data_IF_840379199761
#
_entry.id   IF_840379199761
#
_cell.length_a   1.000
_cell.length_b   1.000
_cell.length_c   1.000
_cell.angle_alpha   90.00
_cell.angle_beta   90.00
_cell.angle_gamma   90.00
#
_symmetry.space_group_name_H-M   'P 1'
#
loop_
_entity.id
_entity.type
_entity.pdbx_description
1 polymer ?
#
# COMPACT_ATOMS: atom_id res chain seq x y z
N UNK A 1 -13.13 22.65 -17.16
CA UNK A 1 -12.12 23.03 -18.49
C UNK A 1 -10.44 22.17 -18.02
N UNK A 2 -10.25 21.43 -18.79
CA UNK A 2 -8.72 20.61 -19.26
C UNK A 2 -7.72 20.88 -19.28
N UNK A 3 -6.65 21.14 -18.49
CA UNK A 3 -5.49 21.46 -19.42
C UNK A 3 -4.35 20.34 -19.12
N UNK A 4 -3.21 20.33 -19.85
CA UNK A 4 -2.31 19.40 -19.71
C UNK A 4 -1.10 19.98 -19.24
N UNK A 5 -0.55 19.89 -18.39
CA UNK A 5 0.64 20.93 -18.20
C UNK A 5 1.70 19.68 -18.14
N UNK A 6 3.02 20.03 -19.12
CA UNK A 6 4.33 19.28 -19.19
C UNK A 6 5.45 19.76 -18.47
N UNK A 7 6.24 19.32 -17.54
CA UNK A 7 7.28 19.51 -17.12
C UNK A 7 8.37 18.94 -17.17
N UNK A 8 9.27 19.36 -17.50
CA UNK A 8 10.96 18.43 -18.02
C UNK A 8 12.04 19.21 -17.22
N UNK A 9 13.30 18.55 -17.01
CA UNK A 9 14.25 19.44 -16.92
C UNK A 9 14.99 20.02 -17.96
N UNK A 10 15.58 21.31 -17.77
CA UNK A 10 15.91 22.05 -18.81
C UNK A 10 17.37 20.66 -19.68
N UNK A 11 17.38 20.92 -20.69
CA UNK A 11 17.95 19.71 -22.22
C UNK A 11 19.13 19.88 -21.43
N UNK A 12 19.82 20.67 -21.16
CA UNK A 12 21.48 21.03 -20.79
C UNK A 12 21.84 20.33 -19.79
N UNK A 13 20.61 20.09 -18.62
CA UNK A 13 21.04 19.17 -17.66
C UNK A 13 20.88 17.84 -17.81
N UNK A 14 21.53 16.99 -16.29
CA UNK A 14 21.65 15.36 -16.74
C UNK A 14 20.54 15.05 -15.97
N UNK A 15 19.17 14.07 -16.68
CA UNK A 15 18.43 13.07 -16.14
C UNK A 15 19.00 12.07 -15.45
N UNK A 16 19.46 12.25 -13.94
CA UNK A 16 19.44 11.27 -13.06
C UNK A 16 18.39 10.32 -12.86
N UNK A 17 17.25 10.81 -13.13
CA UNK A 17 15.70 9.52 -13.30
C UNK A 17 15.88 8.77 -14.68
N UNK A 18 16.23 9.10 -15.28
CA UNK A 18 16.25 8.68 -16.91
C UNK A 18 17.30 7.85 -16.72
N UNK A 19 18.33 8.02 -16.67
CA UNK A 19 20.32 7.48 -16.41
C UNK A 19 19.34 5.80 -15.31
N UNK A 20 18.63 6.47 -14.44
CA UNK A 20 18.23 5.17 -13.43
C UNK A 20 17.57 3.84 -14.27
N UNK A 21 16.69 4.27 -15.03
CA UNK A 21 15.91 3.73 -15.86
C UNK A 21 16.59 2.93 -17.10
N UNK A 22 17.60 3.69 -18.03
CA UNK A 22 18.80 3.15 -18.32
C UNK A 22 19.63 1.89 -17.92
N UNK A 23 19.76 2.20 -17.17
CA UNK A 23 21.19 1.51 -15.86
C UNK A 23 20.03 -0.27 -15.71
N UNK A 24 18.65 0.43 -15.20
CA UNK A 24 17.55 -0.94 -14.99
C UNK A 24 17.93 -1.39 -15.94
N UNK A 25 17.33 -0.91 -16.73
CA UNK A 25 16.32 -0.97 -18.49
C UNK A 25 17.57 -2.67 -18.51
N UNK A 26 19.17 -2.09 -18.60
CA UNK A 26 20.42 -2.94 -18.88
C UNK A 26 19.90 -4.14 -18.26
N UNK A 27 20.70 -4.06 -16.73
CA UNK A 27 21.11 -4.70 -16.26
C UNK A 27 19.72 -5.66 -15.54
N UNK A 28 18.56 -5.78 -16.30
CA UNK A 28 17.66 -6.77 -15.70
C UNK A 28 17.09 -7.05 -16.82
N UNK A 29 16.78 -6.56 -18.27
CA UNK A 29 16.73 -6.95 -19.47
C UNK A 29 17.55 -6.96 -20.51
N UNK A 30 18.88 -6.77 -20.26
CA UNK A 30 19.66 -6.54 -20.80
C UNK A 30 19.39 -5.65 -22.49
N UNK A 31 18.62 -4.50 -22.11
CA UNK A 31 18.16 -3.98 -23.55
C UNK A 31 19.23 -2.39 -23.17
N UNK A 32 19.83 -2.21 -24.29
CA UNK A 32 20.36 -1.22 -23.81
C UNK A 32 20.01 0.26 -24.67
N UNK A 33 19.80 1.45 -23.56
CA UNK A 33 19.13 2.44 -24.36
C UNK A 33 20.13 3.40 -24.62
N UNK A 34 20.06 4.55 -25.16
CA UNK A 34 21.22 5.36 -25.48
C UNK A 34 20.96 6.55 -24.59
N UNK A 35 19.43 6.97 -24.65
CA UNK A 35 18.95 8.52 -23.51
C UNK A 35 17.85 8.12 -23.15
N UNK A 36 17.56 8.17 -21.77
CA UNK A 36 16.17 8.30 -21.78
C UNK A 36 15.94 10.03 -20.66
N UNK A 37 14.88 10.81 -21.20
CA UNK A 37 14.26 11.71 -20.53
C UNK A 37 12.84 11.82 -20.25
N UNK A 38 12.46 12.30 -19.34
CA UNK A 38 11.74 12.04 -18.45
C UNK A 38 10.70 13.26 -18.61
N UNK A 39 9.10 13.35 -18.70
CA UNK A 39 8.43 14.29 -18.84
C UNK A 39 6.93 13.97 -17.89
N UNK A 40 6.98 15.02 -16.42
CA UNK A 40 5.99 15.00 -15.94
C UNK A 40 5.22 15.52 -16.33
N UNK A 41 3.77 14.84 -15.93
CA UNK A 41 2.38 15.65 -16.79
C UNK A 41 1.60 15.90 -15.53
N UNK A 42 1.00 16.77 -15.62
CA UNK A 42 0.05 17.00 -15.08
C UNK A 42 -1.15 17.28 -15.80
N UNK A 43 -2.45 16.51 -15.45
CA UNK A 43 -3.77 16.82 -16.15
C UNK A 43 -4.63 17.56 -15.42
N UNK A 44 -4.88 19.02 -15.06
CA UNK A 44 -5.88 19.76 -14.27
C UNK A 44 -7.19 19.27 -14.68
N UNK A 45 -8.29 19.01 -14.53
CA UNK A 45 -10.01 19.08 -14.38
C UNK A 45 -10.13 20.28 -13.53
N UNK A 46 -10.14 21.36 -14.10
CA UNK A 46 -10.74 22.41 -13.10
C UNK A 46 -11.60 23.52 -13.70
N UNK A 47 -12.21 24.81 -13.26
CA UNK A 47 -12.49 25.76 -13.93
C UNK A 47 -11.84 26.49 -13.13
N UNK A 48 -10.45 26.82 -14.20
CA UNK A 48 -9.48 27.72 -13.79
C UNK A 48 -9.57 28.35 -14.59
N UNK A 49 -8.86 29.96 -14.84
CA UNK A 49 -9.03 30.66 -16.10
C UNK A 49 -7.31 30.88 -16.67
N UNK A 50 -7.09 30.91 -17.68
CA UNK A 50 -5.60 30.87 -18.39
C UNK A 50 -4.82 31.64 -17.24
N UNK A 51 -4.94 32.82 -16.69
CA UNK A 51 -4.18 33.25 -15.64
C UNK A 51 -3.84 32.20 -14.38
N UNK A 52 -5.19 31.63 -13.96
CA UNK A 52 -4.71 31.30 -12.95
C UNK A 52 -3.87 29.67 -13.24
N UNK A 53 -4.21 28.88 -14.80
CA UNK A 53 -2.85 28.55 -15.10
C UNK A 53 -1.78 28.34 -14.90
N UNK A 54 -1.23 29.41 -15.79
CA UNK A 54 -0.23 30.39 -15.43
C UNK A 54 0.38 30.71 -14.54
N UNK A 55 -0.34 31.00 -13.58
CA UNK A 55 0.15 31.49 -11.91
C UNK A 55 0.67 30.05 -11.64
N UNK A 56 -0.39 29.39 -11.51
CA UNK A 56 0.18 27.57 -11.05
C UNK A 56 1.57 27.33 -11.52
N UNK A 57 1.10 27.15 -12.84
CA UNK A 57 2.85 26.62 -13.44
C UNK A 57 3.94 26.89 -12.86
N UNK A 58 3.87 29.02 -13.07
CA UNK A 58 5.04 29.24 -12.46
C UNK A 58 5.69 29.53 -11.16
N UNK A 59 4.01 29.53 -9.73
CA UNK A 59 5.02 29.69 -8.79
C UNK A 59 4.54 28.22 -7.76
N UNK A 60 3.81 26.98 -8.30
CA UNK A 60 3.83 25.96 -8.27
C UNK A 60 4.77 24.72 -8.39
N UNK A 61 4.65 24.51 -10.10
CA UNK A 61 4.84 23.30 -10.45
C UNK A 61 6.26 23.71 -11.30
N UNK A 62 6.99 24.69 -11.14
CA UNK A 62 7.95 24.50 -12.32
C UNK A 62 9.03 25.22 -11.45
N UNK A 63 10.57 24.74 -11.49
CA UNK A 63 11.55 24.98 -10.30
C UNK A 63 12.54 25.72 -11.41
N UNK A 64 12.32 27.04 -11.78
CA UNK A 64 12.96 27.69 -12.93
C UNK A 64 14.81 27.73 -13.07
N UNK A 65 14.92 27.08 -11.81
CA UNK A 65 16.73 26.61 -12.54
C UNK A 65 16.95 25.94 -12.83
N UNK A 66 15.95 24.51 -12.78
CA UNK A 66 16.26 22.88 -13.08
C UNK A 66 15.32 22.67 -14.16
N UNK A 67 14.45 23.50 -14.39
CA UNK A 67 13.18 22.59 -15.57
C UNK A 67 12.74 23.96 -16.09
N UNK A 68 11.75 23.27 -17.30
CA UNK A 68 11.10 24.16 -18.09
C UNK A 68 9.80 23.54 -18.20
N UNK A 69 8.43 23.85 -18.32
CA UNK A 69 7.45 23.52 -18.70
C UNK A 69 6.27 24.47 -19.78
N UNK A 70 5.26 23.48 -20.11
CA UNK A 70 4.22 23.87 -21.08
C UNK A 70 2.91 23.63 -21.05
N UNK A 71 2.27 24.47 -21.53
CA UNK A 71 0.78 23.52 -21.42
C UNK A 71 0.31 23.18 -23.26
N UNK A 72 2.11 23.37 -23.93
CA UNK A 72 2.24 22.43 -25.13
C UNK A 72 2.71 21.25 -25.22
N UNK A 73 2.85 19.98 -26.05
CA UNK A 73 4.18 19.28 -25.76
C UNK A 73 5.64 19.59 -25.83
N UNK A 74 5.97 19.04 -24.67
CA UNK A 74 7.72 19.11 -24.21
C UNK A 74 8.28 18.09 -25.24
N UNK A 75 8.24 16.76 -25.99
CA UNK A 75 8.88 16.03 -26.11
C UNK A 75 9.63 16.49 -27.20
N UNK A 76 11.13 15.77 -26.72
CA UNK A 76 12.07 16.05 -27.75
C UNK A 76 12.52 15.13 -28.64
N UNK A 77 13.10 15.08 -29.62
CA UNK A 77 13.05 13.74 -30.50
C UNK A 77 13.29 12.58 -29.84
N UNK A 78 12.53 11.70 -30.07
CA UNK A 78 13.25 10.02 -29.45
C UNK A 78 12.45 8.89 -30.69
N UNK A 79 12.92 7.53 -30.05
CA UNK A 79 12.75 6.26 -30.94
C UNK A 79 11.36 5.96 -30.58
N UNK A 80 11.25 5.73 -28.95
CA UNK A 80 10.07 5.10 -28.56
C UNK A 80 9.77 6.45 -27.52
N UNK A 81 8.25 6.12 -27.27
CA UNK A 81 7.77 6.98 -25.98
C UNK A 81 6.95 5.93 -24.92
N UNK A 82 7.37 5.98 -23.86
CA UNK A 82 6.12 5.20 -22.62
C UNK A 82 5.12 6.14 -21.94
N UNK A 83 3.91 6.15 -22.20
CA UNK A 83 3.45 6.78 -21.00
C UNK A 83 2.50 6.16 -20.20
N UNK A 84 3.20 6.49 -18.78
CA UNK A 84 2.49 6.20 -17.85
C UNK A 84 1.90 6.36 -16.62
N UNK A 85 0.39 5.98 -15.99
CA UNK A 85 -0.31 7.11 -15.78
C UNK A 85 -0.96 6.33 -14.00
N UNK A 86 -2.26 7.03 -13.65
CA UNK A 86 -2.73 5.58 -12.92
C UNK A 86 -3.60 5.47 -13.38
N UNK A 87 -4.68 3.96 -13.08
CA UNK A 87 -5.88 3.57 -13.45
C UNK A 87 -6.87 4.33 -12.54
N UNK A 88 -8.46 4.59 -13.30
CA UNK A 88 -8.99 4.78 -12.57
C UNK A 88 -9.47 4.46 -11.31
N UNK A 89 -9.48 5.21 -10.13
CA UNK A 89 -10.07 4.72 -8.70
C UNK A 89 -8.57 4.91 -8.04
N UNK A 90 -7.49 4.60 -8.66
CA UNK A 90 -6.51 4.41 -7.52
C UNK A 90 -6.19 5.88 -7.12
N UNK A 91 -5.77 5.58 -5.67
CA UNK A 91 -5.23 7.03 -5.16
C UNK A 91 -3.87 7.79 -6.02
N UNK A 92 -4.16 9.19 -6.26
CA UNK A 92 -3.18 9.66 -6.66
C UNK A 92 -2.33 10.77 -5.77
N UNK A 93 -1.93 10.60 -5.05
CA UNK A 93 -1.48 11.50 -3.68
C UNK A 93 -0.60 12.69 -4.48
N UNK A 94 0.23 12.49 -5.40
CA UNK A 94 0.90 13.59 -5.94
C UNK A 94 -0.40 14.56 -6.63
N UNK A 95 -1.32 14.27 -7.15
CA UNK A 95 -2.27 14.80 -7.74
C UNK A 95 -3.28 15.73 -6.73
N UNK A 96 -3.32 15.16 -5.48
CA UNK A 96 -3.77 15.51 -4.28
C UNK A 96 -2.91 16.90 -3.69
N UNK A 97 -1.81 16.18 -3.71
CA UNK A 97 -0.91 17.37 -3.52
C UNK A 97 -0.81 18.58 -4.00
N UNK A 98 -0.67 18.49 -5.36
CA UNK A 98 -1.23 19.84 -6.25
C UNK A 98 -2.02 20.45 -5.94
N UNK A 99 -3.59 19.71 -6.03
CA UNK A 99 -4.97 20.49 -5.94
C UNK A 99 -4.30 21.21 -4.65
N UNK A 100 -4.28 20.54 -3.12
CA UNK A 100 -4.08 21.33 -2.22
C UNK A 100 -3.41 22.76 -2.60
N UNK A 101 -1.84 22.78 -3.06
CA UNK A 101 -1.02 23.51 -3.31
C UNK A 101 -1.68 24.54 -4.26
N UNK A 102 -2.44 24.51 -4.85
CA UNK A 102 -3.22 25.38 -5.58
C UNK A 102 -4.39 26.06 -5.11
N UNK A 103 -4.97 25.55 -3.66
CA UNK A 103 -6.33 25.84 -3.35
C UNK A 103 -5.69 26.82 -2.19
N UNK A 104 -4.32 26.72 -1.79
CA UNK A 104 -3.46 27.62 -0.84
C UNK A 104 -3.36 28.43 -2.00
N UNK A 105 -2.58 28.53 -3.00
CA UNK A 105 -2.20 29.58 -3.72
C UNK A 105 -3.42 31.12 -3.96
N UNK A 106 -4.71 30.00 -4.63
CA UNK A 106 -5.88 30.83 -5.11
C UNK A 106 -6.83 31.47 -4.02
N UNK A 107 -6.50 30.85 -2.47
CA UNK A 107 -7.13 30.57 -2.03
C UNK A 107 -8.63 30.24 -1.63
N UNK A 108 -9.19 29.19 -3.06
CA UNK A 108 -9.89 29.02 -3.00
C UNK A 108 -10.18 27.28 -3.65
N UNK A 109 -11.43 26.85 -3.04
CA UNK A 109 -11.71 25.42 -3.08
C UNK A 109 -12.08 24.93 -4.46
N UNK A 110 -11.15 23.54 -4.90
CA UNK A 110 -11.49 22.94 -6.03
C UNK A 110 -13.22 22.13 -5.63
N UNK A 111 -13.96 22.04 -6.35
CA UNK A 111 -15.55 21.95 -6.88
C UNK A 111 -15.68 20.29 -6.80
N UNK A 112 -16.41 19.86 -6.60
CA UNK A 112 -16.95 17.80 -6.32
C UNK A 112 -16.78 17.84 -8.24
N UNK A 113 -15.88 16.85 -8.22
CA UNK A 113 -15.40 16.60 -9.28
C UNK A 113 -14.41 16.73 -10.19
N UNK A 114 -13.55 18.04 -9.68
CA UNK A 114 -12.67 19.12 -9.88
C UNK A 114 -11.46 18.09 -9.42
N UNK A 115 -10.06 18.10 -9.88
CA UNK A 115 -8.75 17.15 -9.31
C UNK A 115 -7.69 17.75 -10.35
N UNK A 116 -6.68 17.47 -10.04
CA UNK A 116 -5.66 17.34 -10.67
C UNK A 116 -4.98 15.44 -10.81
N UNK A 117 -4.31 15.09 -11.95
CA UNK A 117 -4.35 13.76 -12.23
C UNK A 117 -2.76 13.93 -12.48
N UNK A 118 -1.50 13.05 -12.29
CA UNK A 118 -0.43 12.89 -12.68
C UNK A 118 0.06 11.83 -13.25
N UNK A 119 1.02 12.05 -14.36
CA UNK A 119 1.20 10.75 -15.20
C UNK A 119 2.93 11.12 -15.95
N UNK A 120 3.93 10.19 -16.01
CA UNK A 120 4.85 9.97 -17.11
C UNK A 120 5.20 9.74 -17.94
N UNK A 121 5.76 10.61 -19.06
CA UNK A 121 6.02 9.93 -20.53
C UNK A 121 7.38 9.97 -20.17
N UNK A 122 8.31 8.86 -20.77
CA UNK A 122 9.77 8.71 -20.76
C UNK A 122 9.83 8.77 -22.57
N UNK A 123 10.46 9.34 -22.92
CA UNK A 123 11.29 9.32 -24.03
C UNK A 123 13.10 8.53 -24.06
N UNK A 124 12.22 7.46 -25.12
CA UNK A 124 13.51 6.60 -25.19
C UNK A 124 14.66 6.77 -26.75
N UNK A 125 15.65 7.03 -26.81
CA UNK A 125 16.17 6.95 -27.83
C UNK A 125 17.38 5.62 -27.58
N UNK A 126 17.19 4.66 -28.36
CA UNK A 126 18.15 3.42 -28.61
C UNK A 126 17.85 3.11 -30.28
N UNK A 127 19.42 3.04 -30.93
CA UNK A 127 19.48 2.48 -31.78
C UNK A 127 19.36 0.64 -32.12
N UNK A 128 19.48 0.59 -30.85
CA UNK A 128 19.27 -1.01 -30.53
C UNK A 128 18.22 -1.66 -31.08
N UNK A 129 17.23 -1.17 -30.20
CA UNK A 129 15.54 -1.47 -30.43
C UNK A 129 14.95 -1.30 -32.00
N UNK A 130 15.60 -1.05 -32.21
CA UNK A 130 14.86 -0.45 -33.68
C UNK A 130 13.24 -0.27 -33.53
N UNK A 131 12.71 -0.37 -35.16
CA UNK A 131 11.29 0.26 -35.18
C UNK A 131 10.03 -1.23 -35.26
N UNK A 132 10.86 -2.68 -34.97
CA UNK A 132 10.35 -3.59 -35.73
C UNK A 132 9.69 -4.00 -34.44
N UNK A 133 8.21 -5.13 -35.04
CA UNK A 133 7.53 -5.60 -33.92
C UNK A 133 8.49 -6.39 -32.78
N UNK A 134 9.63 -6.85 -32.47
CA UNK A 134 10.43 -7.11 -31.52
C UNK A 134 10.84 -6.47 -30.83
N UNK A 135 11.31 -4.88 -31.32
CA UNK A 135 11.37 -3.56 -30.80
C UNK A 135 10.66 -3.33 -30.23
N UNK A 136 9.14 -2.91 -30.56
CA UNK A 136 7.90 -2.72 -29.66
C UNK A 136 7.51 -3.45 -28.42
N UNK A 137 7.69 -4.93 -28.77
CA UNK A 137 7.62 -5.89 -27.42
C UNK A 137 8.60 -5.92 -26.62
N UNK A 138 9.93 -5.14 -26.78
CA UNK A 138 10.67 -5.19 -25.41
C UNK A 138 10.79 -3.81 -25.16
N UNK A 139 9.93 -3.00 -25.64
CA UNK A 139 9.81 -1.54 -24.73
C UNK A 139 8.15 -1.78 -24.17
N UNK A 140 7.24 -2.64 -24.74
CA UNK A 140 6.40 -2.96 -23.70
C UNK A 140 6.89 -3.51 -22.45
N UNK A 141 7.83 -4.61 -22.88
CA UNK A 141 8.67 -5.26 -21.50
C UNK A 141 9.24 -4.49 -20.11
N UNK A 142 9.94 -3.01 -21.47
CA UNK A 142 10.12 -1.73 -20.40
C UNK A 142 9.21 -1.08 -19.50
N UNK A 143 7.66 -0.88 -20.21
CA UNK A 143 6.79 -0.35 -19.49
C UNK A 143 5.95 -0.91 -18.82
N UNK A 144 5.62 -2.51 -19.08
CA UNK A 144 5.46 -3.70 -18.39
C UNK A 144 5.85 -3.87 -16.64
N UNK A 145 7.43 -4.13 -17.34
CA UNK A 145 7.91 -4.74 -16.20
C UNK A 145 9.07 -3.83 -15.42
N UNK A 146 9.01 -2.69 -15.83
CA UNK A 146 10.21 -1.87 -15.18
C UNK A 146 9.64 -0.35 -14.72
N UNK A 147 8.32 -0.08 -15.87
CA UNK A 147 8.25 1.39 -15.72
C UNK A 147 6.71 1.47 -15.01
N UNK A 148 5.78 0.56 -15.01
CA UNK A 148 4.25 0.41 -14.81
C UNK A 148 4.21 -0.83 -13.71
N UNK A 149 3.21 -0.68 -12.91
CA UNK A 149 3.10 -1.16 -11.93
C UNK A 149 1.58 -1.20 -12.55
N UNK A 150 1.37 -2.56 -13.41
CA UNK A 150 -0.09 -2.79 -13.98
C UNK A 150 -1.45 -3.32 -13.17
N UNK A 151 -0.85 -3.33 -11.73
CA UNK A 151 -2.45 -3.48 -10.61
C UNK A 151 -2.52 -2.38 -10.25
N UNK A 152 -2.18 -1.23 -10.90
CA UNK A 152 -2.16 0.51 -10.39
C UNK A 152 -2.64 1.05 -11.39
N UNK A 153 -1.29 0.94 -12.20
CA UNK A 153 -1.17 1.68 -13.58
C UNK A 153 -1.49 1.62 -14.49
N UNK A 154 -1.87 2.05 -15.95
CA UNK A 154 -1.80 1.90 -17.04
C UNK A 154 -0.96 2.86 -17.97
N UNK A 155 -0.28 2.22 -19.35
CA UNK A 155 0.58 2.67 -20.01
C UNK A 155 0.39 2.68 -21.49
N UNK A 156 0.98 3.63 -22.27
CA UNK A 156 0.68 3.44 -23.77
C UNK A 156 1.96 3.64 -24.23
N UNK A 157 2.21 2.88 -25.25
CA UNK A 157 3.94 3.01 -26.27
C UNK A 157 3.29 3.64 -27.41
N UNK A 158 4.20 4.29 -27.60
CA UNK A 158 4.26 5.57 -29.06
C UNK A 158 5.52 5.32 -29.95
N UNK A 159 5.39 5.08 -30.78
CA UNK A 159 6.57 5.01 -31.72
C UNK A 159 6.82 6.72 -32.44
N UNK A 160 8.10 7.14 -32.46
CA UNK A 160 8.25 8.55 -32.66
C UNK A 160 7.50 8.35 -34.08
N UNK A 161 7.57 7.88 -35.56
CA UNK A 161 7.33 7.84 -36.53
C UNK A 161 5.52 8.38 -36.90
N UNK A 162 4.83 7.71 -35.17
CA UNK A 162 3.38 8.17 -35.21
C UNK A 162 2.95 9.23 -34.76
N UNK A 163 4.24 9.74 -33.91
CA UNK A 163 4.07 11.02 -32.88
C UNK A 163 3.66 12.42 -33.30
N UNK A 164 2.43 12.44 -33.06
CA UNK A 164 2.13 14.45 -33.24
C UNK A 164 2.59 15.49 -32.60
N UNK A 165 3.75 16.20 -32.66
CA UNK A 165 4.34 17.06 -31.97
C UNK A 165 3.57 17.86 -31.25
N UNK A 166 2.31 18.68 -31.97
CA UNK A 166 1.20 19.43 -31.55
C UNK A 166 0.48 18.99 -30.07
N UNK A 167 0.11 17.64 -30.39
CA UNK A 167 -1.11 16.47 -29.74
C UNK A 167 -0.28 15.92 -28.45
N UNK A 168 0.95 15.76 -28.99
CA UNK A 168 1.57 14.42 -27.79
C UNK A 168 0.72 13.45 -27.39
N UNK A 169 0.78 13.57 -26.08
CA UNK A 169 0.09 12.33 -25.57
C UNK A 169 -1.76 12.17 -25.75
N UNK A 170 -2.62 13.54 -26.18
CA UNK A 170 -3.56 14.01 -26.05
C UNK A 170 -3.87 14.01 -24.65
N UNK A 171 -4.96 14.16 -23.66
CA UNK A 171 -5.60 14.74 -22.79
C UNK A 171 -6.08 12.98 -22.07
N UNK A 172 -5.61 12.52 -20.79
CA UNK A 172 -6.05 11.24 -20.28
C UNK A 172 -5.99 11.39 -18.84
N UNK A 173 -7.58 11.38 -18.50
CA UNK A 173 -8.34 11.62 -17.44
C UNK A 173 -8.63 10.57 -16.89
N UNK A 174 -7.90 9.96 -15.52
CA UNK A 174 -8.86 8.38 -14.61
C UNK A 174 -9.35 8.84 -13.95
N UNK A 175 -10.67 9.03 -14.65
CA UNK A 175 -12.00 9.00 -14.00
C UNK A 175 -12.67 7.74 -13.71
N UNK A 176 -13.21 7.72 -12.52
CA UNK A 176 -14.26 6.56 -11.79
C UNK A 176 -15.48 6.88 -12.25
N UNK A 177 -16.22 5.89 -12.94
CA UNK A 177 -17.18 6.31 -13.37
C UNK A 177 -18.20 5.37 -12.42
N UNK A 178 -18.60 5.17 -11.36
CA UNK A 178 -19.51 4.36 -10.48
C UNK A 178 -20.77 3.93 -11.75
N UNK A 179 -20.93 3.12 -12.08
CA UNK A 179 -22.15 2.58 -12.98
C UNK A 179 -23.30 2.10 -11.58
N UNK A 180 -23.16 2.36 -10.58
CA UNK A 180 -24.22 2.81 -9.41
C UNK A 180 -23.92 3.55 -8.42
N UNK A 181 -25.27 3.65 -7.94
CA UNK A 181 -24.97 4.80 -6.56
C UNK A 181 -24.43 3.61 -5.32
N UNK A 182 -23.77 4.20 -4.59
CA UNK A 182 -23.58 3.14 -3.35
C UNK A 182 -24.92 3.38 -2.40
N UNK A 183 -25.07 1.93 -2.12
CA UNK A 183 -26.34 1.04 -1.52
C UNK A 183 -25.57 0.30 -0.20
N UNK A 184 -26.68 0.15 0.69
CA UNK A 184 -27.02 -0.93 1.36
C UNK A 184 -27.26 -2.12 1.05
N UNK A 185 -27.13 -3.30 0.80
CA UNK A 185 -27.94 -4.74 0.51
C UNK A 185 -28.52 -5.27 1.79
N UNK A 186 -29.51 -5.77 2.00
CA UNK A 186 -29.71 -6.84 2.95
C UNK A 186 -30.27 -8.10 2.38
N UNK A 187 -28.99 -9.43 2.99
CA UNK A 187 -28.82 -10.35 2.53
C UNK A 187 -29.32 -11.07 3.40
N UNK A 188 -30.24 -12.16 2.29
CA UNK A 188 -31.08 -13.30 3.05
C UNK A 188 -30.21 -14.65 3.43
N UNK A 189 -30.09 -15.18 4.58
CA UNK A 189 -29.56 -15.95 5.58
C UNK A 189 -30.18 -17.04 5.87
N UNK A 190 -31.23 -17.41 4.94
CA UNK A 190 -32.75 -18.51 5.33
C UNK A 190 -31.97 -19.85 5.76
N UNK A 191 -31.00 -19.99 4.91
CA UNK A 191 -29.74 -21.59 5.39
C UNK A 191 -28.32 -21.20 5.41
N UNK A 192 -28.17 -22.39 6.29
CA UNK A 192 -26.36 -22.39 5.97
C UNK A 192 -25.89 -22.44 4.81
N UNK A 193 -26.23 -22.91 3.70
CA UNK A 193 -25.88 -23.45 2.35
C UNK A 193 -26.13 -21.91 1.69
N UNK A 194 -27.21 -21.06 1.77
CA UNK A 194 -27.59 -19.75 1.19
C UNK A 194 -26.10 -18.88 1.63
N UNK A 195 -25.87 -19.16 3.15
CA UNK A 195 -24.80 -18.13 3.07
C UNK A 195 -23.12 -18.79 2.87
N UNK A 196 -23.11 -19.80 2.53
CA UNK A 196 -22.30 -20.27 1.97
C UNK A 196 -21.69 -19.86 0.70
N UNK A 197 -23.20 -19.85 -0.11
CA UNK A 197 -22.96 -19.36 -1.30
C UNK A 197 -22.70 -17.71 -1.10
N UNK A 198 -23.64 -17.17 -0.76
CA UNK A 198 -23.22 -15.64 -0.73
C UNK A 198 -21.55 -15.27 -0.47
N UNK A 199 -21.15 -15.99 0.94
CA UNK A 199 -19.33 -15.79 0.95
C UNK A 199 -18.54 -16.54 0.08
N UNK A 200 -19.37 -17.43 -1.15
CA UNK A 200 -18.51 -17.60 -1.96
C UNK A 200 -18.52 -16.96 -3.73
N UNK A 201 -19.60 -16.18 -3.56
CA UNK A 201 -20.12 -15.21 -4.86
C UNK A 201 -19.62 -13.51 -4.48
N UNK A 202 -19.51 -13.31 -2.94
CA UNK A 202 -19.44 -11.62 -2.36
C UNK A 202 -17.35 -12.15 -2.13
N UNK A 203 -16.63 -13.31 -2.04
CA UNK A 203 -15.31 -13.63 -1.44
C UNK A 203 -15.16 -13.15 -0.55
N UNK A 204 -16.05 -13.58 0.75
CA UNK A 204 -15.88 -13.36 2.05
C UNK A 204 -15.06 -14.25 2.61
N UNK A 205 -14.84 -15.61 1.79
CA UNK A 205 -14.05 -16.13 2.80
C UNK A 205 -14.59 -16.90 4.26
N UNK A 206 -15.53 -16.60 4.69
CA UNK A 206 -15.76 -17.33 5.43
C UNK A 206 -15.72 -18.90 5.86
N UNK A 207 -15.04 -19.64 6.88
CA UNK A 207 -14.89 -20.54 7.68
C UNK A 207 -16.12 -21.65 7.47
N UNK A 208 -16.56 -22.52 7.01
CA UNK A 208 -18.00 -23.30 6.91
C UNK A 208 -18.42 -23.67 8.23
N UNK A 209 -17.05 -23.67 9.40
CA UNK A 209 -17.62 -23.90 11.13
C UNK A 209 -17.72 -22.32 11.06
N UNK A 210 -17.76 -21.33 10.95
CA UNK A 210 -18.21 -19.99 11.36
C UNK A 210 -19.74 -19.75 10.54
N UNK A 211 -19.94 -19.95 9.87
CA UNK A 211 -21.66 -20.36 9.03
C UNK A 211 -22.81 -20.42 10.18
N UNK A 212 -22.84 -21.43 10.50
CA UNK A 212 -24.02 -21.85 11.28
C UNK A 212 -24.14 -20.93 12.61
N UNK A 213 -22.77 -20.79 13.17
CA UNK A 213 -23.05 -19.71 14.40
C UNK A 213 -23.41 -18.14 14.04
N UNK A 214 -22.67 -17.33 12.68
CA UNK A 214 -23.13 -16.34 12.35
C UNK A 214 -24.64 -16.54 11.94
N UNK A 215 -25.05 -17.30 11.07
CA UNK A 215 -26.53 -17.33 11.12
C UNK A 215 -27.04 -17.67 12.22
N UNK A 216 -27.19 -18.10 13.34
CA UNK A 216 -27.55 -18.83 14.62
C UNK A 216 -27.66 -17.16 14.87
N UNK A 217 -26.60 -16.44 16.15
CA UNK A 217 -26.31 -15.25 15.84
C UNK A 217 -27.56 -13.98 15.33
N UNK A 218 -27.72 -13.65 14.27
CA UNK A 218 -28.40 -13.22 13.12
C UNK A 218 -30.12 -13.87 13.63
N UNK A 219 -30.01 -15.06 13.88
CA UNK A 219 -31.23 -15.16 14.30
C UNK A 219 -32.38 -15.24 15.40
N UNK A 220 -31.18 -14.75 16.28
CA UNK A 220 -31.39 -14.94 17.67
C UNK A 220 -32.88 -13.64 17.53
N UNK A 221 -33.82 -13.78 18.48
CA UNK A 221 -35.11 -13.36 19.03
C UNK A 221 -34.53 -11.82 19.84
N UNK A 222 -33.77 -11.56 20.53
CA UNK A 222 -33.06 -10.58 20.86
C UNK A 222 -32.35 -9.82 19.93
N UNK A 223 -32.00 -10.33 19.37
CA UNK A 223 -31.13 -9.89 18.37
C UNK A 223 -32.03 -9.04 16.91
N UNK A 224 -32.64 -9.74 16.58
CA UNK A 224 -33.66 -9.07 15.64
C UNK A 224 -34.58 -8.02 16.23
N UNK A 225 -35.09 -8.53 17.54
CA UNK A 225 -35.49 -7.57 18.39
C UNK A 225 -35.16 -5.97 18.28
N UNK A 226 -33.51 -5.97 18.54
CA UNK A 226 -32.92 -4.80 18.54
C UNK A 226 -32.38 -4.30 17.51
N UNK A 227 -32.28 -5.08 16.33
CA UNK A 227 -32.15 -4.68 15.18
C UNK A 227 -33.80 -3.99 14.90
N UNK A 228 -34.31 -4.34 14.51
CA UNK A 228 -36.00 -4.04 14.49
C UNK A 228 -35.83 -2.40 14.83
N UNK A 229 -35.64 -2.11 16.12
CA UNK A 229 -35.93 -0.78 16.31
C UNK A 229 -35.15 0.50 15.83
N UNK A 230 -34.31 -0.27 14.53
CA UNK A 230 -33.55 0.62 14.09
C UNK A 230 -33.66 0.20 12.65
N UNK A 231 -34.50 -0.22 12.04
CA UNK A 231 -35.28 -0.45 11.08
C UNK A 231 -33.91 -1.57 9.87
N UNK A 232 -33.93 -2.07 10.76
CA UNK A 232 -32.95 -3.56 10.18
C UNK A 232 -33.24 -4.86 10.45
N UNK A 233 -33.47 -5.62 9.52
CA UNK A 233 -33.93 -7.20 9.39
C UNK A 233 -32.87 -7.89 8.92
N UNK A 234 -32.66 -8.62 8.36
CA UNK A 234 -31.35 -9.69 7.87
C UNK A 234 -30.18 -8.71 8.09
N UNK A 235 -29.33 -9.59 8.07
CA UNK A 235 -27.35 -9.06 7.94
C UNK A 235 -27.60 -7.93 6.33
N UNK A 236 -26.96 -7.25 6.63
CA UNK A 236 -26.52 -6.39 5.60
C UNK A 236 -25.32 -7.07 4.86
N UNK A 237 -24.87 -6.43 3.76
CA UNK A 237 -23.41 -6.64 3.38
C UNK A 237 -22.78 -6.49 3.81
N UNK A 238 -22.94 -4.70 5.01
CA UNK A 238 -21.68 -4.26 5.31
C UNK A 238 -21.20 -4.92 6.73
N UNK A 239 -22.19 -5.32 7.04
CA UNK A 239 -22.53 -6.35 8.43
C UNK A 239 -21.77 -7.64 8.10
N UNK A 240 -22.01 -8.62 6.96
CA UNK A 240 -21.28 -9.42 6.55
C UNK A 240 -19.76 -9.81 6.22
N UNK A 241 -19.61 -8.15 5.30
CA UNK A 241 -17.69 -7.76 5.25
C UNK A 241 -17.30 -7.72 6.62
N UNK A 242 -18.20 -6.61 7.34
CA UNK A 242 -17.12 -7.04 8.49
C UNK A 242 -16.70 -8.24 9.17
N UNK A 243 -17.77 -8.79 9.87
CA UNK A 243 -17.83 -10.21 10.09
C UNK A 243 -16.67 -10.95 9.57
N UNK A 244 -16.67 -10.84 8.21
CA UNK A 244 -15.60 -11.93 7.88
C UNK A 244 -14.25 -11.20 7.81
N UNK A 245 -14.16 -9.98 7.89
CA UNK A 245 -12.81 -9.56 8.14
C UNK A 245 -12.29 -9.80 9.05
N UNK A 246 -13.16 -9.81 10.42
CA UNK A 246 -12.82 -9.75 11.98
C UNK A 246 -12.54 -11.05 12.56
N UNK A 247 -13.06 -12.24 11.36
CA UNK A 247 -12.99 -13.64 12.00
C UNK A 247 -12.12 -14.11 11.18
N UNK A 248 -11.47 -13.35 10.07
CA UNK A 248 -10.43 -13.81 9.27
C UNK A 248 -8.57 -14.30 10.20
N UNK A 249 -8.00 -15.37 9.59
CA UNK A 249 -6.79 -15.54 10.74
C UNK A 249 -6.12 -14.57 10.57
N UNK A 250 -6.10 -13.88 10.10
CA UNK A 250 -4.82 -12.61 10.05
C UNK A 250 -5.21 -11.58 11.08
N UNK A 251 -6.96 -11.22 11.51
CA UNK A 251 -6.95 -10.44 12.44
C UNK A 251 -7.30 -11.54 13.63
N UNK A 252 -8.16 -12.05 13.51
CA UNK A 252 -8.67 -13.43 14.87
C UNK A 252 -7.60 -14.50 15.18
N UNK A 253 -6.84 -14.62 14.80
CA UNK A 253 -5.30 -15.31 14.74
C UNK A 253 -5.76 -16.84 15.01
N UNK A 254 -6.77 -17.47 14.24
CA UNK A 254 -7.24 -18.78 14.84
C UNK A 254 -6.18 -19.80 14.78
N UNK A 255 -5.42 -19.65 13.98
CA UNK A 255 -4.33 -20.64 13.89
C UNK A 255 -3.38 -20.84 15.56
N UNK A 256 -3.14 -19.33 15.67
CA UNK A 256 -2.37 -19.17 17.04
C UNK A 256 -3.10 -19.51 18.35
N UNK A 257 -4.14 -19.42 18.51
CA UNK A 257 -5.17 -19.69 19.29
C UNK A 257 -5.55 -21.42 19.08
N UNK A 258 -5.07 -22.26 18.51
CA UNK A 258 -5.53 -23.71 17.97
C UNK A 258 -5.00 -24.29 18.99
N UNK A 259 -5.03 -25.72 18.96
CA UNK A 259 -4.93 -26.61 19.74
C UNK A 259 -3.73 -27.56 18.68
N UNK A 260 -2.30 -28.00 19.37
CA UNK A 260 -1.58 -28.63 18.50
C UNK A 260 -1.02 -29.77 18.74
N UNK A 261 -0.78 -30.79 17.74
CA UNK A 261 -0.34 -32.16 18.39
C UNK A 261 1.13 -32.26 17.88
N UNK A 262 1.97 -32.41 18.26
CA UNK A 262 3.84 -31.90 18.30
C UNK A 262 3.87 -33.52 18.05
N UNK A 263 4.35 -34.03 17.15
CA UNK A 263 5.20 -35.29 17.00
C UNK A 263 6.62 -35.10 15.77
N UNK A 264 7.78 -35.16 16.50
CA UNK A 264 9.45 -35.25 16.65
C UNK A 264 9.72 -36.43 15.75
N UNK A 265 9.50 -36.56 14.30
CA UNK A 265 9.99 -37.83 14.23
C UNK A 265 11.05 -38.90 14.32
N UNK A 266 12.60 -37.52 14.50
CA UNK A 266 13.24 -37.64 14.77
C UNK A 266 14.05 -38.10 16.44
N UNK A 267 13.25 -37.79 17.23
CA UNK A 267 13.40 -38.02 18.52
C UNK A 267 12.42 -38.87 19.24
N UNK A 268 10.95 -38.74 18.67
CA UNK A 268 9.62 -39.72 19.16
C UNK A 268 9.06 -38.93 20.19
N UNK A 269 9.44 -37.63 20.26
CA UNK A 269 9.02 -36.77 21.12
C UNK A 269 7.87 -36.44 20.95
N UNK A 270 6.14 -36.41 22.02
CA UNK A 270 5.37 -36.00 21.02
C UNK A 270 4.92 -35.12 22.71
N UNK A 271 4.02 -34.13 22.39
CA UNK A 271 3.65 -32.60 22.83
C UNK A 271 2.18 -32.41 22.59
N UNK A 272 1.30 -32.18 23.56
CA UNK A 272 0.35 -31.15 23.20
C UNK A 272 0.54 -30.19 23.30
N UNK A 273 0.26 -28.68 22.25
CA UNK A 273 0.11 -27.52 22.97
C UNK A 273 -1.15 -27.05 22.78
N UNK A 274 -1.86 -26.47 23.94
CA UNK A 274 -3.05 -26.03 23.80
C UNK A 274 -3.26 -24.23 23.80
N UNK A 275 -3.26 -23.82 22.77
CA UNK A 275 -2.81 -22.08 22.15
C UNK A 275 -1.74 -21.94 22.70
N UNK A 276 -1.17 -21.96 21.70
CA UNK A 276 0.23 -21.57 21.60
C UNK A 276 0.77 -19.94 21.30
N UNK A 277 -0.30 -18.95 21.41
CA UNK A 277 -0.09 -17.84 21.82
C UNK A 277 0.04 -17.64 23.32
N UNK A 278 -0.72 -18.03 23.93
CA UNK A 278 -0.62 -18.10 25.34
C UNK A 278 0.42 -18.89 25.77
N UNK A 279 0.65 -20.19 25.50
CA UNK A 279 1.73 -21.23 26.00
C UNK A 279 3.25 -20.32 25.77
N UNK A 280 3.38 -19.88 24.35
CA UNK A 280 4.85 -19.71 24.00
C UNK A 280 5.11 -17.88 23.94
N UNK A 281 3.88 -17.31 24.16
CA UNK A 281 4.01 -15.93 23.92
C UNK A 281 3.55 -15.03 25.22
N UNK A 282 2.53 -15.44 25.38
CA UNK A 282 1.77 -14.49 26.62
C UNK A 282 2.58 -14.88 28.27
N UNK A 283 2.26 -16.51 28.34
CA UNK A 283 3.08 -16.42 30.09
C UNK A 283 4.21 -16.38 29.79
N UNK A 284 5.08 -16.85 29.34
CA UNK A 284 6.42 -15.96 29.24
C UNK A 284 6.61 -14.59 29.17
N UNK A 285 5.73 -13.39 28.51
CA UNK A 285 5.96 -12.01 28.56
C UNK A 285 5.67 -11.84 29.51
N UNK A 286 4.46 -12.49 30.61
CA UNK A 286 3.69 -11.93 31.74
C UNK A 286 4.71 -12.34 32.65
N UNK A 287 5.38 -13.32 32.71
CA UNK A 287 6.41 -13.96 33.62
C UNK A 287 7.68 -12.83 33.83
N UNK A 288 8.02 -12.83 32.36
CA UNK A 288 9.08 -11.42 32.92
C UNK A 288 8.58 -10.54 32.77
N UNK A 289 7.54 -9.48 32.87
CA UNK A 289 6.96 -8.71 33.32
C UNK A 289 6.76 -8.53 34.43
N UNK A 290 6.26 -9.43 35.27
CA UNK A 290 6.54 -9.69 36.83
C UNK A 290 8.23 -9.65 37.16
N UNK A 291 9.00 -9.82 36.82
CA UNK A 291 10.42 -10.01 37.20
C UNK A 291 11.23 -8.27 36.65
N UNK A 292 11.15 -8.02 35.71
CA UNK A 292 11.64 -6.75 35.06
C UNK A 292 10.42 -5.58 35.03
N UNK A 293 10.81 -4.54 36.49
CA UNK A 293 9.93 -3.50 36.72
C UNK A 293 10.07 -2.26 35.52
N UNK A 294 10.97 -2.66 34.37
CA UNK A 294 10.98 -1.90 33.13
C UNK A 294 10.32 -2.50 31.95
N UNK A 295 9.59 -3.30 32.50
CA UNK A 295 8.45 -3.71 31.51
C UNK A 295 7.19 -3.02 31.95
N UNK A 296 6.53 -2.21 30.85
CA UNK A 296 5.27 -1.04 31.53
C UNK A 296 4.48 -1.60 31.15
N UNK A 297 3.81 -1.95 29.88
CA UNK A 297 2.55 -2.52 29.55
C UNK A 297 3.36 -3.74 27.89
N UNK A 298 2.23 -4.64 27.46
CA UNK A 298 2.58 -5.67 26.70
C UNK A 298 1.62 -6.32 26.30
N UNK A 299 0.98 -6.96 25.76
CA UNK A 299 -0.11 -7.87 25.15
C UNK A 299 -1.58 -6.92 25.02
N UNK A 300 -1.65 -5.53 25.06
CA UNK A 300 -2.65 -4.93 25.46
C UNK A 300 -3.35 -4.01 25.10
N UNK A 301 -2.13 -3.38 23.95
CA UNK A 301 -2.08 -2.54 22.69
C UNK A 301 -1.29 -2.66 21.80
N UNK A 302 -1.22 -1.93 20.68
CA UNK A 302 -0.59 -2.05 19.50
C UNK A 302 0.77 -2.01 19.37
N UNK A 303 1.46 -1.73 20.63
CA UNK A 303 2.66 -2.07 20.73
C UNK A 303 3.35 -2.31 22.31
N UNK A 304 4.24 -2.90 22.20
CA UNK A 304 4.74 -3.20 23.91
C UNK A 304 5.72 -1.41 24.00
N UNK A 305 5.34 -1.70 25.71
CA UNK A 305 6.22 0.29 26.01
C UNK A 305 7.08 -0.82 27.14
N UNK A 306 8.41 -0.05 27.55
CA UNK A 306 9.23 -0.44 28.58
C UNK A 306 10.19 0.95 29.07
N UNK A 307 10.70 0.78 29.96
CA UNK A 307 11.19 2.20 30.72
C UNK A 307 12.29 1.78 30.17
N UNK A 308 12.79 3.84 29.86
CA UNK A 308 13.97 3.87 29.07
C UNK A 308 14.39 5.02 30.71
N UNK A 309 13.74 5.58 31.03
CA UNK A 309 14.45 6.13 32.28
C UNK A 309 13.12 6.84 33.03
N UNK A 310 13.52 7.31 34.27
CA UNK A 310 12.69 7.73 35.28
C UNK A 310 11.34 8.36 34.73
N UNK A 311 11.52 8.77 33.48
CA UNK A 311 10.43 10.29 33.05
C UNK A 311 9.76 9.76 31.93
N UNK A 312 11.00 8.63 30.94
CA UNK A 312 10.43 8.15 29.83
C UNK A 312 10.75 7.01 29.28
N UNK A 313 9.67 6.48 28.89
CA UNK A 313 9.55 4.97 28.37
C UNK A 313 9.80 5.10 26.51
N UNK A 314 10.01 3.54 26.06
CA UNK A 314 10.57 3.25 24.84
C UNK A 314 9.14 2.53 24.50
N UNK A 315 8.88 2.64 23.16
CA UNK A 315 7.89 2.04 22.61
C UNK A 315 8.44 0.86 20.85
N UNK A 316 7.64 -0.06 21.27
CA UNK A 316 8.20 -1.14 20.38
C UNK A 316 7.46 -1.31 19.50
N UNK A 317 7.10 -2.10 18.78
CA UNK A 317 6.33 -3.08 17.80
C UNK A 317 7.08 -3.46 16.20
N UNK A 318 6.52 -4.56 15.77
CA UNK A 318 7.01 -4.81 14.46
C UNK A 318 5.83 -6.01 13.83
N UNK A 319 6.09 -5.72 12.62
CA UNK A 319 5.10 -5.88 12.06
C UNK A 319 5.44 -7.16 10.15
N UNK A 320 4.80 -7.32 9.51
CA UNK A 320 5.64 -7.86 8.13
C UNK A 320 3.93 -7.93 7.21
N UNK A 321 4.63 -7.16 5.98
CA UNK A 321 3.36 -7.19 5.03
C UNK A 321 4.01 -8.12 3.77
N UNK A 322 4.16 -9.49 3.72
CA UNK A 322 4.50 -10.69 3.18
C UNK A 322 4.03 -10.47 1.76
N UNK A 323 2.80 -11.07 1.70
CA UNK A 323 1.77 -11.23 0.71
C UNK A 323 1.70 -9.35 -0.35
N UNK A 324 1.49 -8.49 0.40
CA UNK A 324 1.11 -7.39 -0.79
C UNK A 324 2.62 -7.11 -0.94
N UNK A 325 3.70 -7.34 0.05
CA UNK A 325 5.09 -6.97 -1.17
C UNK A 325 5.42 -8.36 -2.00
N UNK A 326 4.96 -9.09 -2.14
CA UNK A 326 5.01 -9.87 -2.98
C UNK A 326 4.46 -9.68 -4.67
N UNK A 327 3.02 -9.64 -4.12
CA UNK A 327 2.48 -8.83 -5.52
C UNK A 327 2.82 -7.70 -6.21
N UNK A 328 3.25 -6.54 -5.32
CA UNK A 328 3.84 -5.29 -5.73
C UNK A 328 4.91 -5.13 -4.26
N UNK A 329 5.98 -4.69 -4.65
CA UNK A 329 7.31 -4.60 -3.79
C UNK A 329 7.44 -3.51 -3.42
N UNK A 330 6.99 -2.21 -4.06
CA UNK A 330 7.05 -0.63 -3.40
C UNK A 330 5.80 -1.02 -2.71
N UNK A 331 4.79 -0.86 -3.10
CA UNK A 331 3.64 -0.05 -2.33
C UNK A 331 3.38 -0.92 -0.88
N UNK A 332 3.63 -2.12 -1.17
CA UNK A 332 3.95 -3.36 -0.17
C UNK A 332 4.89 -3.24 0.87
N UNK A 333 5.63 -2.64 0.38
CA UNK A 333 6.87 -2.67 1.66
C UNK A 333 6.47 -0.94 2.23
N UNK A 334 6.13 0.05 1.07
CA UNK A 334 5.77 1.19 1.75
C UNK A 334 4.68 1.12 2.62
N UNK A 335 3.83 0.84 2.49
CA UNK A 335 2.44 0.36 3.19
C UNK A 335 2.73 -0.66 4.67
N UNK A 336 3.80 -1.13 4.43
CA UNK A 336 4.54 -2.08 5.81
C UNK A 336 4.78 -0.76 6.52
N UNK A 337 6.27 -0.52 6.04
CA UNK A 337 6.80 0.72 7.09
C UNK A 337 6.06 2.08 7.31
N UNK A 338 4.57 2.30 7.13
CA UNK A 338 4.34 3.24 7.35
C UNK A 338 3.33 3.29 8.22
N UNK A 339 2.70 1.67 8.37
CA UNK A 339 1.40 0.96 8.83
C UNK A 339 2.17 0.62 10.66
N UNK A 340 3.29 0.24 10.46
CA UNK A 340 4.14 -0.16 11.82
C UNK A 340 4.17 0.88 12.73
N UNK A 341 4.15 2.07 11.43
CA UNK A 341 4.80 3.89 12.88
C UNK A 341 3.18 4.26 13.15
N UNK A 342 2.26 3.74 12.97
CA UNK A 342 0.80 4.25 13.46
C UNK A 342 1.11 3.47 14.48
N UNK A 343 1.18 2.13 14.72
CA UNK A 343 1.25 1.80 16.12
C UNK A 343 1.75 2.50 17.36
N UNK A 344 3.02 2.82 17.53
CA UNK A 344 3.79 2.76 18.57
C UNK A 344 2.89 4.88 18.69
N UNK A 345 2.35 5.02 17.37
CA UNK A 345 2.00 6.89 17.57
C UNK A 345 0.27 6.59 18.26
N UNK A 346 -0.25 5.39 18.37
CA UNK A 346 -1.19 4.97 18.66
C UNK A 346 -1.68 4.42 20.17
N UNK A 347 -0.41 3.58 20.49
CA UNK A 347 -0.31 3.44 21.76
C UNK A 347 -0.11 4.05 22.82
N UNK A 348 -1.02 3.78 23.96
CA UNK A 348 -1.31 4.75 25.10
C UNK A 348 -2.01 6.00 24.68
N UNK A 349 -1.37 7.17 24.83
CA UNK A 349 -1.53 8.31 24.67
C UNK A 349 -0.90 8.76 23.54
N UNK A 350 -0.11 8.79 22.70
CA UNK A 350 0.78 8.96 21.88
C UNK A 350 2.14 8.65 22.19
N UNK A 351 3.25 8.30 21.08
CA UNK A 351 4.46 8.08 21.44
C UNK A 351 5.35 8.89 20.18
N UNK A 352 6.42 9.57 20.40
CA UNK A 352 7.55 10.30 18.80
C UNK A 352 7.99 9.06 18.39
N UNK A 353 7.47 8.98 17.26
CA UNK A 353 8.78 7.58 16.47
C UNK A 353 10.13 8.22 16.15
N UNK A 354 11.03 7.12 16.60
CA UNK A 354 12.47 7.75 16.82
C UNK A 354 13.16 7.16 15.67
N UNK A 355 12.89 5.86 14.82
CA UNK A 355 13.94 5.10 14.42
C UNK A 355 12.55 3.83 13.70
N UNK A 356 12.82 3.39 12.16
CA UNK A 356 12.43 2.41 11.54
C UNK A 356 13.43 1.13 12.05
N UNK A 357 13.16 -0.29 11.79
CA UNK A 357 14.35 -1.23 11.49
C UNK A 357 13.55 -2.11 10.11
N UNK A 358 15.15 -2.82 9.62
CA UNK A 358 13.90 -3.73 8.76
C UNK A 358 14.37 -5.01 8.81
N UNK A 359 13.59 -6.07 8.22
CA UNK A 359 14.40 -7.33 8.49
C UNK A 359 13.75 -8.17 6.70
N UNK A 360 14.37 -8.35 5.61
CA UNK A 360 13.95 -9.34 4.35
C UNK A 360 14.95 -10.46 4.17
N UNK A 361 13.92 -11.07 4.19
CA UNK A 361 13.91 -12.56 3.26
C UNK A 361 13.62 -12.76 2.01
N UNK A 362 14.77 -13.18 0.89
CA UNK A 362 14.29 -12.95 -0.35
C UNK A 362 15.02 -13.81 -1.24
N UNK A 363 14.58 -14.26 -1.87
CA UNK A 363 16.02 -15.31 -3.24
C UNK A 363 17.06 -14.01 -3.77
N UNK A 364 17.74 -15.18 -4.07
CA UNK A 364 19.38 -14.61 -4.42
C UNK A 364 19.08 -13.97 -5.70
N UNK A 365 19.60 -12.50 -5.56
CA UNK A 365 19.37 -11.54 -6.49
C UNK A 365 20.02 -11.81 -8.17
N UNK A 366 21.01 -12.47 -7.90
CA UNK A 366 21.55 -13.21 -9.64
C UNK A 366 21.16 -14.39 -9.95
N UNK A 367 19.74 -14.88 -9.64
CA UNK A 367 19.46 -16.00 -9.51
C UNK A 367 19.30 -16.31 -11.02
N UNK A 368 19.27 -17.24 -11.72
CA UNK A 368 19.12 -18.05 -13.64
C UNK A 368 18.58 -19.72 -14.02
N UNK A 369 17.98 -19.49 -12.49
CA UNK A 369 17.38 -20.99 -12.80
C UNK A 369 15.77 -20.94 -13.58
N UNK A 370 15.27 -22.44 -13.68
CA UNK A 370 13.54 -22.29 -14.72
C UNK A 370 12.66 -21.40 -13.89
N UNK A 371 12.90 -21.57 -12.57
CA UNK A 371 11.64 -20.92 -11.72
C UNK A 371 11.48 -19.61 -12.21
N UNK A 372 9.87 -19.14 -12.51
CA UNK A 372 10.07 -17.69 -13.13
C UNK A 372 8.90 -16.88 -12.02
N UNK A 373 9.23 -16.81 -10.82
CA UNK A 373 8.59 -15.89 -9.89
C UNK A 373 7.58 -14.57 -10.95
N UNK A 374 6.66 -14.47 -10.03
CA UNK A 374 5.67 -12.99 -10.48
C UNK A 374 7.13 -11.79 -10.48
N UNK A 375 7.97 -11.51 -9.87
CA UNK A 375 8.67 -10.25 -9.30
C UNK A 375 9.99 -11.34 -9.64
N UNK A 376 10.71 -11.38 -10.60
CA UNK A 376 12.65 -11.55 -10.06
C UNK A 376 13.31 -10.85 -9.17
N UNK A 377 13.35 -12.08 -8.17
CA UNK A 377 14.23 -11.71 -6.83
C UNK A 377 15.08 -10.05 -6.82
N UNK A 378 15.90 -10.02 -8.16
CA UNK A 378 16.38 -8.92 -8.32
C UNK A 378 15.26 -7.26 -7.58
N UNK A 379 14.65 -7.52 -8.84
CA UNK A 379 13.36 -6.44 -8.62
C UNK A 379 12.57 -6.23 -7.78
N UNK A 380 12.09 -7.51 -6.62
CA UNK A 380 11.30 -7.83 -5.65
C UNK A 380 12.16 -7.22 -4.50
N UNK A 381 13.54 -7.31 -4.35
CA UNK A 381 14.55 -7.17 -3.45
C UNK A 381 14.49 -5.16 -4.03
N UNK A 382 14.61 -4.86 -5.01
CA UNK A 382 15.04 -2.98 -4.94
C UNK A 382 13.48 -2.48 -4.93
N UNK A 383 12.71 -2.76 -5.22
CA UNK A 383 10.90 -2.98 -5.05
C UNK A 383 10.63 -2.18 -3.72
N UNK A 384 11.08 -3.43 -2.88
CA UNK A 384 10.93 -3.30 -1.14
C UNK A 384 12.29 -2.40 -0.69
N UNK A 385 13.29 -2.40 -1.23
CA UNK A 385 14.34 -1.21 -0.57
C UNK A 385 13.63 0.33 -0.76
N UNK A 386 13.40 0.30 -1.80
CA UNK A 386 12.34 1.75 -2.65
C UNK A 386 11.46 1.73 -1.86
N UNK A 387 10.46 0.82 -1.39
CA UNK A 387 9.16 1.31 -0.67
C UNK A 387 9.98 1.68 0.74
N UNK A 388 10.40 1.13 1.12
CA UNK A 388 10.66 1.14 2.91
C UNK A 388 11.33 2.52 3.14
N UNK A 389 12.43 2.89 2.32
CA UNK A 389 13.34 4.01 2.27
C UNK A 389 12.22 5.17 2.30
N UNK A 390 11.65 5.10 1.16
CA UNK A 390 10.53 6.05 0.40
C UNK A 390 9.46 6.15 1.80
N UNK A 391 9.22 5.30 2.34
CA UNK A 391 8.32 5.38 3.90
C UNK A 391 8.95 5.91 5.00
N UNK A 392 10.31 5.84 4.79
CA UNK A 392 11.06 6.51 5.97
C UNK A 392 11.16 7.32 6.14
N UNK A 393 11.85 7.95 4.76
CA UNK A 393 12.49 9.20 4.52
C UNK A 393 11.01 10.52 4.43
N UNK A 394 10.91 10.23 3.88
CA UNK A 394 8.89 11.00 3.98
C UNK A 394 8.37 11.70 5.26
N UNK A 395 8.10 10.06 5.56
CA UNK A 395 7.90 10.12 7.08
C UNK A 395 9.03 11.51 8.45
N UNK A 396 10.15 11.32 7.67
CA UNK A 396 11.17 11.77 8.60
C UNK A 396 11.54 10.84 9.61
N UNK A 397 11.37 9.65 9.28
CA UNK A 397 11.73 8.69 10.43
C UNK A 397 13.30 8.05 9.93
N UNK A 398 14.24 8.04 10.16
CA UNK A 398 15.26 7.16 10.13
C UNK A 398 15.00 5.62 10.25
N UNK A 399 15.84 4.78 9.15
CA UNK A 399 15.88 3.73 9.41
C UNK A 399 17.21 3.26 9.53
N UNK A 400 17.73 3.21 10.65
CA UNK A 400 19.33 2.91 10.95
C UNK A 400 19.72 1.63 10.74
N UNK A 401 18.72 0.22 10.99
CA UNK A 401 19.26 -1.19 11.33
C UNK A 401 18.35 -1.92 10.46
N UNK A 402 19.05 -2.69 10.18
CA UNK A 402 18.46 -3.67 9.18
C UNK A 402 19.21 -5.03 9.05
N UNK A 403 18.44 -5.88 8.12
CA UNK A 403 19.21 -7.28 7.79
C UNK A 403 18.29 -7.85 6.51
N UNK A 404 19.25 -8.29 5.45
CA UNK A 404 18.91 -9.22 4.07
C UNK A 404 19.51 -10.86 4.54
N UNK A 405 18.18 -11.77 4.47
CA UNK A 405 18.80 -13.10 4.59
C UNK A 405 17.99 -13.24 2.82
N UNK A 406 19.46 -14.05 2.00
CA UNK A 406 18.68 -14.78 0.84
C UNK A 406 19.18 -16.09 0.86
N UNK A 407 17.61 -16.73 0.58
CA UNK A 407 17.59 -18.49 0.17
C UNK A 407 16.47 -18.54 -0.92
N UNK A 408 16.76 -19.96 -1.79
CA UNK A 408 16.41 -20.30 -2.99
C UNK A 408 14.72 -20.57 -2.36
N UNK A 409 14.15 -20.89 -1.28
CA UNK A 409 13.00 -20.77 -0.57
C UNK A 409 12.31 -19.97 -0.38
N UNK A 410 12.42 -18.90 -0.33
CA UNK A 410 12.03 -17.25 -0.59
C UNK A 410 11.79 -17.21 -2.17
N UNK A 411 12.17 -18.03 -3.08
CA UNK A 411 11.72 -17.46 -4.38
C UNK A 411 10.27 -17.44 -4.71
N UNK A 412 9.33 -18.08 -4.12
CA UNK A 412 7.63 -18.09 -3.95
C UNK A 412 7.01 -17.12 -2.96
N UNK A 413 7.79 -16.81 -2.04
CA UNK A 413 7.11 -15.65 -1.19
C UNK A 413 8.21 -15.27 -0.75
N UNK A 414 8.35 -13.54 -0.64
CA UNK A 414 9.61 -12.81 0.50
C UNK A 414 8.91 -13.02 1.97
N UNK A 415 9.92 -12.58 2.71
CA UNK A 415 9.34 -11.88 3.94
C UNK A 415 9.62 -10.59 3.74
N UNK A 416 8.79 -9.88 4.50
CA UNK A 416 9.15 -8.48 4.55
C UNK A 416 8.66 -7.84 5.89
N UNK A 417 9.50 -7.74 6.72
CA UNK A 417 9.66 -7.17 8.38
C UNK A 417 9.80 -6.35 8.60
N UNK A 418 9.41 -4.99 9.65
CA UNK A 418 9.47 -3.92 9.24
C UNK A 418 8.71 -3.60 10.85
N UNK A 419 9.60 -2.80 11.46
CA UNK A 419 9.51 -2.30 12.91
C UNK A 419 9.83 -1.03 13.19
N UNK A 420 9.04 -0.58 14.35
CA UNK A 420 8.91 1.00 14.99
C UNK A 420 9.22 1.16 16.06
N UNK A 421 10.10 2.36 16.38
CA UNK A 421 10.28 2.39 17.85
C UNK A 421 9.99 4.28 17.93
N UNK A 422 9.33 4.28 19.17
CA UNK A 422 8.79 5.31 19.49
C UNK A 422 9.44 5.60 21.08
N UNK A 423 9.33 7.01 21.65
CA UNK A 423 9.55 6.98 22.64
C UNK A 423 7.84 7.97 23.25
N UNK A 424 7.95 7.66 24.61
CA UNK A 424 6.70 8.18 25.22
C UNK A 424 6.69 9.10 26.81
N UNK A 425 6.26 10.34 27.30
CA UNK A 425 6.78 10.56 28.59
C UNK A 425 5.63 9.39 29.43
N UNK A 426 6.58 9.05 30.46
CA UNK A 426 6.05 8.46 31.93
C UNK A 426 4.42 8.88 31.98
N UNK A 427 4.53 10.04 31.85
CA UNK A 427 2.82 10.73 32.10
C UNK A 427 2.34 11.49 31.67
N UNK A 428 1.39 11.93 31.29
CA UNK A 428 0.68 13.21 30.20
C UNK A 428 -0.27 13.72 31.35
N UNK A 429 -0.29 15.14 31.76
CA UNK A 429 -1.19 15.77 32.37
C UNK A 429 -1.64 14.93 33.52
N UNK A 430 -0.63 14.56 34.32
CA UNK A 430 -0.52 13.65 35.80
C UNK A 430 -0.91 12.15 35.56
N UNK A 431 -1.35 11.84 34.74
CA UNK A 431 -1.97 10.31 34.27
C UNK A 431 -0.49 9.23 33.37
N UNK A 432 -0.44 8.07 33.57
CA UNK A 432 0.52 7.21 32.90
C UNK A 432 -0.14 6.74 31.46
N UNK A 433 1.20 7.48 30.52
CA UNK A 433 0.76 7.42 29.31
C UNK A 433 0.26 6.43 28.37
N UNK A 434 0.81 5.34 28.94
CA UNK A 434 0.62 4.04 28.60
C UNK A 434 -0.62 3.07 28.50
N UNK A 435 -1.84 4.03 29.18
CA UNK A 435 -3.13 3.63 29.65
C UNK A 435 -3.77 4.48 28.65
N UNK A 436 -4.79 3.95 28.06
CA UNK A 436 -5.77 4.49 27.24
C UNK A 436 -7.28 3.97 27.74
N UNK A 437 -8.04 4.93 27.77
CA UNK A 437 -9.74 4.45 27.88
C UNK A 437 -10.39 5.50 27.31
N UNK A 438 -11.45 4.79 26.69
CA UNK A 438 -12.92 5.72 26.27
C UNK A 438 -14.14 6.09 27.17
N UNK A 439 -14.52 7.11 27.27
CA UNK A 439 -15.70 7.62 28.11
C UNK A 439 -16.83 7.82 27.52
N UNK A 440 -18.09 7.49 27.50
CA UNK A 440 -19.13 8.08 27.37
C UNK A 440 -19.46 9.08 27.40
N UNK A 441 -19.73 10.27 25.96
CA UNK A 441 -19.60 11.28 25.72
C UNK A 441 -18.21 11.29 25.05
N UNK A 442 -17.04 10.83 24.93
CA UNK A 442 -15.89 11.51 24.02
C UNK A 442 -16.61 10.89 22.44
N UNK A 443 -15.38 12.45 21.70
CA UNK A 443 -15.79 12.00 20.46
C UNK A 443 -14.86 11.18 19.63
N UNK A 444 -15.32 10.04 18.79
CA UNK A 444 -14.74 9.68 18.10
C UNK A 444 -14.74 10.40 16.64
N UNK A 445 -13.06 10.69 16.35
CA UNK A 445 -12.18 11.11 15.26
C UNK A 445 -11.39 10.59 14.53
N UNK A 446 -11.86 10.92 13.22
CA UNK A 446 -10.92 10.33 12.10
C UNK A 446 -9.99 10.79 11.36
N UNK A 447 -9.08 10.60 11.66
CA UNK A 447 -7.89 11.53 11.61
C UNK A 447 -7.15 11.02 10.39
N UNK A 448 -6.83 12.07 8.74
CA UNK A 448 -5.94 11.39 8.11
C UNK A 448 -6.25 11.49 6.85
N UNK A 449 -5.47 10.67 5.33
CA UNK A 449 -6.35 11.10 4.41
C UNK A 449 -7.52 10.83 4.07
N UNK A 450 -8.21 10.89 3.29
CA UNK A 450 -9.72 10.41 2.54
C UNK A 450 -9.78 9.23 2.43
N UNK A 451 -10.71 8.60 2.54
CA UNK A 451 -11.03 7.06 2.49
C UNK A 451 -11.13 6.76 0.87
N UNK A 452 -10.05 5.68 0.46
CA UNK A 452 -10.04 5.38 -0.97
C UNK A 452 -11.02 3.91 -1.24
N UNK A 453 -10.83 3.40 -2.37
CA UNK A 453 -11.18 1.95 -2.46
C UNK A 453 -9.90 1.04 -2.44
N UNK A 454 -9.21 1.75 -1.86
CA UNK A 454 -7.89 0.84 -1.95
C UNK A 454 -7.67 -0.44 -0.88
N UNK A 455 -7.41 -1.16 -0.90
CA UNK A 455 -7.20 -2.41 -0.18
C UNK A 455 -8.79 -3.21 0.48
N UNK A 456 -9.68 -2.67 -0.05
CA UNK A 456 -11.00 -4.04 0.54
C UNK A 456 -10.53 -5.37 -0.21
N UNK A 457 -11.08 -5.83 0.90
CA UNK A 457 -10.70 -7.45 0.89
C UNK A 457 -9.17 -7.81 1.58
N UNK A 458 -8.46 -7.07 1.65
CA UNK A 458 -6.62 -7.25 1.84
C UNK A 458 -6.57 -8.21 2.79
N UNK A 459 -7.15 -8.37 3.78
CA UNK A 459 -6.94 -9.32 4.96
C UNK A 459 -7.74 -10.84 4.68
N UNK A 460 -8.52 -10.53 4.21
CA UNK A 460 -9.31 -12.12 3.38
C UNK A 460 -7.81 -12.49 2.46
N UNK A 461 -7.50 -11.95 1.60
CA UNK A 461 -6.33 -12.01 0.76
C UNK A 461 -4.80 -12.20 1.50
N UNK A 462 -4.61 -12.18 2.22
CA UNK A 462 -3.43 -12.61 2.95
C UNK A 462 -3.51 -13.73 3.79
N UNK A 463 -5.33 -14.37 4.28
CA UNK A 463 -5.62 -15.43 4.95
C UNK A 463 -5.61 -16.68 4.21
N UNK A 464 -5.66 -16.32 2.85
CA UNK A 464 -5.86 -17.26 1.50
C UNK A 464 -4.37 -17.67 0.87
N UNK A 465 -3.91 -18.89 0.18
CA UNK A 465 -3.50 -19.68 -0.40
C UNK A 465 -3.59 -18.67 -1.45
N UNK A 466 -2.49 -17.94 -2.08
CA UNK A 466 -2.26 -17.16 -3.68
C UNK A 466 -2.21 -18.25 -4.41
N UNK A 467 -3.33 -17.65 -5.06
CA UNK A 467 -3.24 -17.88 -6.83
C UNK A 467 -3.79 -16.90 -7.70
N UNK A 468 -3.27 -17.16 -9.50
CA UNK A 468 -3.65 -16.16 -10.10
C UNK A 468 -4.51 -15.29 -10.53
N UNK A 469 -5.83 -15.61 -9.39
CA UNK A 469 -7.19 -14.61 -9.71
C UNK A 469 -7.19 -13.90 -8.49
N UNK A 470 -6.23 -13.92 -7.66
CA UNK A 470 -6.54 -12.92 -6.73
C UNK A 470 -6.61 -11.31 -7.36
N UNK A 471 -7.29 -10.83 -6.96
CA UNK A 471 -7.94 -9.65 -7.08
C UNK A 471 -6.87 -8.50 -7.05
N UNK A 472 -6.74 -7.63 -8.21
CA UNK A 472 -5.82 -6.49 -7.98
C UNK A 472 -6.08 -5.17 -7.04
N UNK A 473 -7.32 -4.98 -6.22
CA UNK A 473 -8.00 -4.52 -5.11
C UNK A 473 -7.05 -4.19 -3.64
N UNK A 474 -6.96 -5.27 -3.87
CA UNK A 474 -5.95 -5.55 -2.29
C UNK A 474 -4.70 -5.00 -2.03
N UNK A 475 -4.15 -4.14 -3.23
CA UNK A 475 -2.62 -3.65 -3.13
C UNK A 475 -2.81 -2.10 -2.33
N UNK A 476 -2.68 -1.90 -0.76
CA UNK A 476 -2.77 -0.82 -0.52
C UNK A 476 -1.68 0.76 -1.31
N UNK A 477 -2.56 1.75 -1.09
CA UNK A 477 -1.26 2.71 -1.75
C UNK A 477 -0.69 3.54 -0.58
N UNK A 478 0.32 3.63 -0.18
CA UNK A 478 1.16 4.65 0.72
C UNK A 478 0.77 6.08 0.40
N UNK A 479 0.76 6.75 1.24
CA UNK A 479 0.31 8.51 1.09
C UNK A 479 2.38 8.91 1.37
#
# INVERSE_FOLDING_TARGET
MVARLEITLKPDLFDAEGEAIRRKARDYFNIQLDEVRIIHVLTIEAQLTQEQLESARRQIFTNPVSQISSFKPLATPFDWAIWVGFRPGVRDNPGSTAVEAMEDLFKTRFQPGESVYTSRLYLLRSESLGKSKRGHRAVEGIAKQLLANDLVQQWRVYSGDEWNPEEGIGIIIPRVRLAHQPSVETLSISSDAELERLSLERNLALHPRDIPVIRSYFLQPEVRDGRSKFGLSDPTDVELEYISQARSDHCNHNTFQGKFYYHDLSTGEQKVVDNLFKTCIEAPTLALQKEKDWVISVLWDNAGVARFDQDTYYVITGETHNSPSNMEAYGGALTGIVGVYRDPMGTGKGSRLIAGTYGYCVGYRDYRGPLKPHLHPRRLLDGVIEGVRDGGNKSGIPTPYGQVFFDHGYMGKCLVFVTAIGLMPATVSGTPSEKKTTTAGDLIIMCGGRIGKDGIHGVTASSEIYSEHTPAGHVQIGD
#
